data_IF_231241800346
#
_entry.id   IF_231241800346
#
_cell.length_a   1.000
_cell.length_b   1.000
_cell.length_c   1.000
_cell.angle_alpha   90.00
_cell.angle_beta   90.00
_cell.angle_gamma   90.00
#
_symmetry.space_group_name_H-M   'P 1'
#
loop_
_entity.id
_entity.type
_entity.pdbx_description
1 polymer ?
#
# COMPACT_ATOMS: atom_id res chain seq x y z
N UNK A 1 -39.64 54.06 20.46
CA UNK A 1 -38.93 55.07 20.42
C UNK A 1 -37.69 54.74 19.60
N UNK A 2 -37.36 54.57 18.18
CA UNK A 2 -36.70 55.29 17.08
C UNK A 2 -35.67 53.98 17.03
N UNK A 3 -35.64 53.74 15.81
CA UNK A 3 -35.54 53.53 14.33
C UNK A 3 -35.01 53.04 13.81
N UNK A 4 -35.04 52.01 12.70
CA UNK A 4 -34.48 52.33 11.09
C UNK A 4 -33.14 50.93 11.43
N UNK A 5 -33.22 49.86 10.39
CA UNK A 5 -33.21 50.50 8.93
C UNK A 5 -33.58 49.03 8.52
N UNK A 6 -34.09 49.17 6.81
CA UNK A 6 -34.52 48.33 5.97
C UNK A 6 -33.44 47.35 5.40
N UNK A 7 -33.41 46.40 4.83
CA UNK A 7 -33.70 45.96 3.81
C UNK A 7 -34.07 44.30 3.30
N UNK A 8 -34.75 44.09 2.75
CA UNK A 8 -35.04 42.54 2.14
C UNK A 8 -34.08 42.45 1.02
N UNK A 9 -33.55 41.40 0.58
CA UNK A 9 -33.25 41.08 -0.89
C UNK A 9 -32.74 39.66 -1.10
N UNK A 10 -33.84 38.75 -1.58
CA UNK A 10 -32.96 37.56 -2.67
C UNK A 10 -32.72 36.35 -2.70
N UNK A 11 -33.23 35.55 -1.45
CA UNK A 11 -32.63 34.03 -2.06
C UNK A 11 -32.92 33.62 -3.40
N UNK A 12 -31.90 33.37 -4.24
CA UNK A 12 -31.48 32.72 -5.57
C UNK A 12 -31.21 31.44 -4.73
N UNK A 13 -31.45 30.05 -5.51
CA UNK A 13 -31.47 29.15 -5.82
C UNK A 13 -30.55 29.13 -6.47
N UNK A 14 -28.63 28.68 -6.44
CA UNK A 14 -27.88 28.01 -7.53
C UNK A 14 -28.12 26.60 -7.42
N UNK A 15 -29.25 26.48 -8.89
CA UNK A 15 -29.39 24.77 -9.42
C UNK A 15 -27.77 24.73 -10.15
N UNK A 16 -26.66 24.00 -9.15
CA UNK A 16 -25.84 23.35 -9.92
C UNK A 16 -26.10 22.62 -11.28
N UNK A 17 -25.91 23.29 -12.58
CA UNK A 17 -26.26 23.04 -14.17
C UNK A 17 -25.55 21.32 -14.09
N UNK A 18 -26.24 20.26 -14.13
CA UNK A 18 -25.97 18.78 -14.34
C UNK A 18 -25.00 18.70 -16.04
N UNK A 19 -25.17 19.48 -16.74
CA UNK A 19 -24.33 19.85 -18.03
C UNK A 19 -23.19 19.94 -18.15
N UNK A 20 -22.57 20.53 -16.96
CA UNK A 20 -21.06 21.14 -16.94
C UNK A 20 -20.64 19.96 -15.79
N UNK A 21 -20.83 19.27 -15.47
CA UNK A 21 -20.72 18.13 -15.15
C UNK A 21 -20.07 16.94 -15.58
N UNK A 22 -21.40 17.09 -16.82
CA UNK A 22 -21.61 15.77 -17.63
C UNK A 22 -20.32 15.99 -19.02
N UNK A 23 -19.58 17.06 -19.53
CA UNK A 23 -19.02 17.56 -20.15
C UNK A 23 -17.35 17.42 -19.67
N UNK A 24 -17.36 18.04 -18.46
CA UNK A 24 -15.62 17.82 -17.63
C UNK A 24 -15.76 15.99 -17.48
N UNK A 25 -16.57 15.36 -17.15
CA UNK A 25 -16.51 13.88 -17.44
C UNK A 25 -16.05 13.57 -18.71
N UNK A 26 -16.56 13.97 -19.68
CA UNK A 26 -16.35 13.11 -21.10
C UNK A 26 -15.25 13.89 -21.53
N UNK A 27 -14.46 14.61 -20.97
CA UNK A 27 -12.85 14.94 -21.34
C UNK A 27 -11.69 14.40 -20.86
N UNK A 28 -11.92 14.26 -19.45
CA UNK A 28 -11.40 13.11 -18.71
C UNK A 28 -11.58 11.67 -19.32
N UNK A 29 -12.68 10.90 -19.44
CA UNK A 29 -12.85 10.12 -20.22
C UNK A 29 -12.26 9.66 -21.88
N UNK A 30 -12.30 10.61 -22.53
CA UNK A 30 -11.27 11.23 -23.67
C UNK A 30 -9.96 10.72 -23.66
N UNK A 31 -9.53 11.42 -23.02
CA UNK A 31 -7.99 11.45 -22.47
C UNK A 31 -7.46 10.55 -21.45
N UNK A 32 -8.28 9.78 -20.97
CA UNK A 32 -7.92 7.91 -20.73
C UNK A 32 -7.83 7.19 -21.98
N UNK A 33 -8.65 7.09 -22.82
CA UNK A 33 -8.91 5.77 -23.65
C UNK A 33 -7.67 6.54 -25.05
N UNK A 34 -7.39 7.68 -24.89
CA UNK A 34 -6.28 7.90 -25.90
C UNK A 34 -4.92 7.80 -25.46
N UNK A 35 -5.13 7.96 -23.89
CA UNK A 35 -3.40 6.90 -23.28
C UNK A 35 -3.20 5.86 -23.45
N UNK A 36 -4.56 5.04 -23.13
CA UNK A 36 -4.51 3.28 -23.36
C UNK A 36 -4.15 3.01 -25.16
N UNK A 37 -4.67 3.45 -25.74
CA UNK A 37 -4.59 3.50 -27.49
C UNK A 37 -2.84 3.58 -28.00
N UNK A 38 -2.31 4.79 -27.72
CA UNK A 38 -0.72 5.02 -27.24
C UNK A 38 0.33 3.76 -26.70
N UNK A 39 -0.41 3.26 -25.29
CA UNK A 39 0.31 2.23 -24.90
C UNK A 39 0.40 0.96 -25.68
N UNK A 40 -0.49 0.37 -25.99
CA UNK A 40 -0.69 -0.37 -26.79
C UNK A 40 -0.50 -0.40 -28.27
N UNK A 41 0.16 0.36 -28.59
CA UNK A 41 0.70 0.77 -30.15
C UNK A 41 2.27 0.64 -30.18
N UNK A 42 2.83 1.49 -28.97
CA UNK A 42 4.09 1.18 -28.28
C UNK A 42 4.72 -0.20 -27.62
N UNK A 43 4.07 -1.28 -27.22
CA UNK A 43 4.08 -2.73 -26.87
C UNK A 43 3.99 -3.18 -28.17
N UNK A 44 3.55 -2.78 -29.22
CA UNK A 44 3.72 -3.62 -30.25
C UNK A 44 4.93 -3.65 -31.30
N UNK A 45 5.47 -1.90 -31.31
CA UNK A 45 6.59 -1.55 -31.72
C UNK A 45 7.79 -2.55 -31.05
N UNK A 46 7.88 -3.17 -29.68
CA UNK A 46 8.88 -3.19 -28.99
C UNK A 46 9.24 -5.15 -29.22
N UNK A 47 8.09 -5.43 -29.50
CA UNK A 47 8.10 -7.10 -29.91
C UNK A 47 8.59 -7.42 -31.06
N UNK A 48 8.55 -6.85 -32.11
CA UNK A 48 9.44 -6.79 -33.63
C UNK A 48 11.09 -6.78 -33.53
N UNK A 49 11.49 -6.60 -32.63
CA UNK A 49 12.84 -5.92 -32.81
C UNK A 49 14.14 -6.91 -32.40
N UNK A 50 13.89 -8.20 -31.58
CA UNK A 50 14.40 -8.93 -31.18
C UNK A 50 14.49 -10.52 -31.64
N UNK A 51 15.15 -10.88 -32.61
CA UNK A 51 15.63 -11.89 -33.31
C UNK A 51 16.70 -11.89 -33.82
N UNK A 52 17.94 -12.41 -32.56
CA UNK A 52 19.13 -13.08 -33.69
C UNK A 52 20.08 -13.78 -32.07
N UNK A 53 19.96 -15.28 -32.04
CA UNK A 53 20.86 -16.38 -32.59
C UNK A 53 22.07 -16.46 -31.28
N UNK A 54 22.34 -17.54 -31.01
CA UNK A 54 23.32 -17.86 -30.22
C UNK A 54 24.22 -19.31 -30.64
N UNK A 55 25.55 -19.18 -30.23
CA UNK A 55 25.90 -20.74 -30.87
C UNK A 55 26.38 -21.34 -29.33
N UNK A 56 26.49 -22.52 -29.39
CA UNK A 56 27.03 -23.81 -28.40
C UNK A 56 28.32 -24.01 -28.47
N UNK A 57 28.72 -24.56 -27.07
CA UNK A 57 29.86 -25.83 -27.03
C UNK A 57 29.98 -26.15 -25.78
N UNK A 58 30.15 -27.37 -25.68
CA UNK A 58 30.59 -28.17 -24.42
C UNK A 58 31.91 -28.49 -25.05
N UNK A 59 32.56 -29.27 -23.72
CA UNK A 59 33.21 -30.44 -23.34
C UNK A 59 33.94 -30.38 -21.62
N UNK A 60 34.27 -31.10 -21.23
CA UNK A 60 34.92 -31.83 -19.52
C UNK A 60 36.29 -31.90 -19.74
N UNK A 61 37.17 -31.65 -18.59
CA UNK A 61 36.88 -32.34 -17.44
C UNK A 61 37.96 -32.51 -16.47
N UNK A 62 37.72 -32.47 -15.60
CA UNK A 62 38.84 -33.13 -14.29
C UNK A 62 40.21 -32.60 -13.99
N UNK A 63 40.41 -31.95 -12.29
CA UNK A 63 41.17 -32.89 -11.42
C UNK A 63 41.20 -31.96 -10.14
N UNK A 64 41.29 -32.47 -9.09
CA UNK A 64 41.24 -31.97 -7.57
C UNK A 64 42.24 -31.95 -6.64
N UNK A 65 42.68 -31.59 -5.68
CA UNK A 65 43.72 -31.39 -4.86
C UNK A 65 45.01 -30.86 -4.29
N UNK A 66 45.22 -29.52 -3.23
CA UNK A 66 45.84 -29.64 -2.15
C UNK A 66 46.13 -28.23 -1.51
N UNK A 67 45.47 -28.21 -0.04
CA UNK A 67 45.91 -26.98 0.66
C UNK A 67 47.47 -27.72 1.65
N UNK A 68 48.02 -27.28 2.46
CA UNK A 68 47.64 -25.67 2.79
C UNK A 68 49.66 -25.16 3.30
N UNK A 69 49.85 -23.81 3.28
CA UNK A 69 50.28 -22.82 4.56
C UNK A 69 50.53 -21.52 4.59
N UNK A 70 50.28 -21.07 5.60
CA UNK A 70 50.32 -19.89 6.52
C UNK A 70 50.91 -18.44 6.26
N UNK A 71 50.18 -16.96 6.55
CA UNK A 71 51.21 -16.63 7.92
C UNK A 71 50.38 -15.90 8.04
N UNK A 72 50.31 -15.00 9.55
CA UNK A 72 49.29 -14.55 10.46
C UNK A 72 49.84 -12.72 9.82
N UNK A 73 48.41 -11.70 10.05
CA UNK A 73 49.11 -10.55 9.62
C UNK A 73 49.08 -9.68 11.37
N UNK A 74 50.29 -9.27 11.13
CA UNK A 74 50.55 -8.15 12.47
C UNK A 74 50.80 -6.72 11.73
N UNK A 75 49.67 -5.46 12.81
CA UNK A 75 49.55 -4.45 13.00
C UNK A 75 49.73 -3.91 11.98
N UNK A 76 48.11 -3.28 12.32
CA UNK A 76 47.77 -1.94 11.38
C UNK A 76 48.42 -0.54 11.78
N UNK A 77 48.61 0.82 11.06
CA UNK A 77 49.28 1.63 11.44
C UNK A 77 47.77 2.49 10.92
N UNK A 78 47.14 3.27 11.64
CA UNK A 78 46.37 4.28 11.49
C UNK A 78 46.90 5.22 10.74
N UNK A 79 46.30 5.48 9.55
CA UNK A 79 46.68 6.74 8.88
C UNK A 79 44.83 7.57 8.86
N UNK A 80 45.08 8.61 9.37
CA UNK A 80 44.26 9.57 9.09
C UNK A 80 44.14 10.46 7.49
N UNK A 81 43.15 10.00 7.31
CA UNK A 81 42.78 10.86 5.97
C UNK A 81 42.59 12.33 5.67
N UNK A 82 43.62 13.20 5.54
CA UNK A 82 43.47 14.20 5.30
C UNK A 82 42.55 14.36 3.81
N UNK A 83 41.00 15.34 4.04
CA UNK A 83 40.62 15.64 2.94
C UNK A 83 41.44 16.63 1.99
N UNK A 84 41.62 15.53 0.64
CA UNK A 84 42.62 17.01 -0.37
C UNK A 84 41.40 17.49 -1.46
N UNK A 85 41.29 18.92 -1.07
CA UNK A 85 40.63 19.35 -2.36
C UNK A 85 40.91 18.62 -3.30
N UNK A 86 39.77 18.58 -4.26
CA UNK A 86 39.62 17.93 -5.49
C UNK A 86 39.99 19.46 -6.40
N UNK A 87 40.78 19.15 -7.14
CA UNK A 87 41.44 19.92 -8.22
C UNK A 87 40.06 19.76 -9.48
N UNK A 88 39.23 20.80 -9.86
CA UNK A 88 38.35 20.58 -10.66
C UNK A 88 39.18 20.34 -12.16
N UNK A 89 39.03 19.24 -13.16
CA UNK A 89 39.73 18.91 -13.92
C UNK A 89 38.80 19.47 -15.07
N UNK A 90 39.59 20.75 -15.56
CA UNK A 90 38.86 21.88 -16.41
C UNK A 90 38.09 21.57 -17.70
N UNK A 91 38.24 19.85 -18.13
CA UNK A 91 38.53 19.57 -19.41
C UNK A 91 36.95 18.49 -18.62
N UNK A 92 35.63 18.33 -18.33
CA UNK A 92 34.49 17.87 -18.37
C UNK A 92 33.56 19.15 -18.69
N UNK A 93 33.34 18.83 -19.71
CA UNK A 93 31.30 19.24 -20.12
C UNK A 93 30.88 17.97 -20.04
N UNK A 94 29.89 18.06 -18.44
CA UNK A 94 28.38 17.74 -18.66
C UNK A 94 28.94 15.81 -19.11
N UNK A 95 29.67 15.22 -18.31
CA UNK A 95 29.51 14.11 -17.91
C UNK A 95 30.56 13.30 -19.21
N UNK A 96 31.00 14.62 -20.10
CA UNK A 96 31.79 13.87 -21.14
C UNK A 96 33.11 14.22 -21.17
N UNK A 97 34.12 13.38 -21.33
CA UNK A 97 35.14 13.16 -21.12
C UNK A 97 36.02 13.66 -22.66
N UNK A 98 36.55 15.38 -23.03
CA UNK A 98 37.22 15.27 -24.29
C UNK A 98 38.92 14.92 -24.56
N UNK A 99 38.86 14.01 -25.51
CA UNK A 99 40.40 13.63 -25.42
C UNK A 99 41.58 14.68 -26.13
N UNK A 100 41.94 15.40 -25.21
CA UNK A 100 42.83 16.48 -25.55
C UNK A 100 44.66 16.16 -26.09
N UNK A 101 44.80 15.06 -25.55
CA UNK A 101 46.00 14.58 -26.18
C UNK A 101 46.39 13.11 -26.92
N UNK A 102 46.04 13.55 -28.88
CA UNK A 102 46.08 12.21 -29.66
C UNK A 102 47.41 12.62 -30.29
N UNK A 103 48.22 13.53 -29.69
CA UNK A 103 49.53 13.56 -30.61
C UNK A 103 50.70 13.39 -29.78
N UNK A 104 50.90 12.89 -28.86
CA UNK A 104 51.86 12.96 -28.06
C UNK A 104 52.16 11.00 -28.51
N UNK A 105 53.29 11.00 -29.51
CA UNK A 105 53.32 9.30 -29.62
C UNK A 105 52.69 8.45 -28.77
N UNK A 106 51.56 8.07 -29.97
CA UNK A 106 50.77 6.89 -30.06
C UNK A 106 49.93 6.41 -29.21
N UNK A 107 49.28 5.48 -29.41
CA UNK A 107 47.78 4.59 -29.02
C UNK A 107 48.10 4.74 -27.10
N UNK A 108 49.42 5.52 -26.62
CA UNK A 108 49.56 5.30 -25.12
C UNK A 108 49.00 6.14 -24.05
N UNK A 109 48.64 7.89 -24.95
CA UNK A 109 48.20 8.81 -24.68
C UNK A 109 46.61 8.13 -24.33
N UNK A 110 45.95 8.26 -25.65
CA UNK A 110 44.43 7.36 -25.99
C UNK A 110 44.07 6.53 -24.79
N UNK A 111 45.12 5.24 -24.59
CA UNK A 111 45.07 4.11 -23.64
C UNK A 111 45.08 5.02 -22.06
N UNK A 112 45.65 5.91 -21.89
CA UNK A 112 45.05 6.72 -20.06
C UNK A 112 44.41 7.24 -20.11
N UNK A 113 43.61 8.17 -21.12
CA UNK A 113 42.29 8.82 -21.19
C UNK A 113 41.19 7.81 -20.88
N UNK A 114 41.28 6.82 -21.58
CA UNK A 114 40.36 5.41 -22.13
C UNK A 114 40.49 4.96 -20.72
N UNK A 115 41.21 4.95 -19.72
CA UNK A 115 41.72 4.19 -18.26
C UNK A 115 40.79 4.99 -17.57
N UNK A 116 40.94 5.98 -17.59
CA UNK A 116 40.69 6.96 -16.86
C UNK A 116 39.31 7.03 -16.84
N UNK A 117 38.25 7.09 -17.91
CA UNK A 117 37.37 6.81 -18.29
C UNK A 117 36.17 5.15 -17.41
N UNK A 118 37.34 4.36 -17.47
CA UNK A 118 37.07 2.88 -16.74
C UNK A 118 37.22 3.28 -15.63
N UNK A 119 37.70 3.93 -14.76
CA UNK A 119 38.02 4.17 -13.48
C UNK A 119 36.82 5.28 -13.30
N UNK A 120 36.55 6.23 -13.92
CA UNK A 120 35.55 6.99 -13.43
C UNK A 120 34.13 5.92 -13.35
N UNK A 121 33.81 5.14 -14.93
CA UNK A 121 32.41 4.29 -14.85
C UNK A 121 32.57 3.37 -13.67
N UNK A 122 33.28 2.82 -13.09
CA UNK A 122 33.39 1.94 -11.96
C UNK A 122 33.29 2.62 -10.79
N UNK A 123 33.99 3.53 -10.40
CA UNK A 123 33.32 4.07 -9.77
C UNK A 123 32.10 4.29 -9.34
N UNK A 124 31.33 5.08 -9.98
CA UNK A 124 29.69 5.28 -10.50
C UNK A 124 29.03 4.14 -10.23
N UNK A 125 29.52 3.14 -10.55
CA UNK A 125 28.99 1.80 -10.77
C UNK A 125 29.09 1.02 -9.33
N UNK A 126 29.65 1.17 -8.52
CA UNK A 126 30.46 1.27 -7.17
C UNK A 126 29.37 1.46 -5.95
N UNK A 127 29.57 3.31 -6.45
CA UNK A 127 29.27 3.64 -5.57
C UNK A 127 27.19 4.00 -5.48
N UNK A 128 26.95 3.47 -6.75
CA UNK A 128 25.28 2.85 -7.05
C UNK A 128 24.72 1.65 -6.01
N UNK A 129 25.64 0.69 -6.54
CA UNK A 129 25.17 -0.13 -5.44
C UNK A 129 25.52 -0.23 -3.67
N UNK A 130 25.82 1.14 -3.22
CA UNK A 130 26.51 1.58 -1.90
C UNK A 130 25.96 2.70 -1.62
N UNK A 131 24.58 2.16 -1.33
CA UNK A 131 23.76 4.48 -1.05
C UNK A 131 23.77 4.21 0.25
N UNK A 132 24.28 3.69 1.03
CA UNK A 132 24.42 3.62 2.54
C UNK A 132 26.24 4.83 3.03
N UNK A 133 26.82 4.85 1.55
CA UNK A 133 27.55 5.65 1.59
C UNK A 133 27.18 7.56 1.33
N UNK A 134 25.56 7.50 1.20
CA UNK A 134 25.54 8.71 1.00
C UNK A 134 24.52 9.42 2.28
N UNK A 135 24.71 8.25 3.23
CA UNK A 135 24.05 8.76 4.91
C UNK A 135 25.09 9.68 4.90
N UNK A 136 24.62 10.57 6.25
CA UNK A 136 25.67 11.29 6.81
C UNK A 136 25.50 11.05 7.92
N UNK A 137 26.75 9.79 8.22
CA UNK A 137 27.51 9.54 9.20
C UNK A 137 27.66 10.19 10.48
N UNK A 138 28.00 11.20 10.42
CA UNK A 138 28.50 12.47 11.56
C UNK A 138 27.27 13.46 11.66
N UNK A 139 25.65 12.73 11.78
CA UNK A 139 24.74 13.37 12.39
C UNK A 139 24.79 12.60 13.91
N UNK A 140 24.55 13.78 14.60
CA UNK A 140 24.42 13.12 16.03
C UNK A 140 22.81 13.21 16.40
N UNK A 141 21.79 14.11 15.37
CA UNK A 141 20.61 13.38 15.20
C UNK A 141 20.29 12.21 15.41
N UNK A 142 19.39 11.53 16.47
CA UNK A 142 18.61 10.45 16.97
C UNK A 142 17.18 10.18 16.27
N UNK A 143 16.73 9.10 16.40
CA UNK A 143 15.63 8.79 16.48
C UNK A 143 15.34 7.77 17.41
N UNK A 144 14.20 7.82 18.26
CA UNK A 144 13.84 6.60 18.98
C UNK A 144 12.58 5.95 18.24
N UNK A 145 11.92 4.12 18.41
CA UNK A 145 11.38 3.70 17.55
C UNK A 145 11.04 3.12 18.54
N UNK A 146 9.15 3.18 19.18
CA UNK A 146 8.96 2.49 20.11
C UNK A 146 7.58 1.76 19.91
N UNK A 147 7.43 0.62 19.48
CA UNK A 147 6.39 0.06 18.82
C UNK A 147 5.34 -0.61 20.25
N UNK A 148 4.02 -0.30 20.19
CA UNK A 148 2.86 -0.43 21.04
C UNK A 148 2.16 -1.44 21.26
N UNK A 149 2.12 -2.33 19.92
CA UNK A 149 1.30 -3.53 19.35
C UNK A 149 1.92 -3.88 17.95
N UNK A 150 1.69 -5.22 17.17
CA UNK A 150 1.81 -5.69 16.31
C UNK A 150 2.94 -6.48 16.14
N UNK A 151 3.90 -6.53 17.70
CA UNK A 151 5.10 -7.26 17.62
C UNK A 151 4.85 -8.34 18.51
N UNK A 152 5.60 -9.62 17.73
CA UNK A 152 5.13 -10.87 18.81
C UNK A 152 3.70 -11.32 18.58
N UNK A 153 2.84 -10.51 17.95
CA UNK A 153 1.39 -10.75 17.37
C UNK A 153 0.73 -10.77 16.02
N UNK A 154 -0.13 -11.10 16.02
CA UNK A 154 -0.75 -10.75 14.57
C UNK A 154 -2.04 -8.98 15.29
N UNK A 155 -1.50 -8.30 14.71
CA UNK A 155 -2.99 -7.14 14.55
C UNK A 155 -1.91 -6.32 15.59
N UNK A 156 -3.21 -5.35 15.53
CA UNK A 156 -3.02 -4.26 17.32
C UNK A 156 -1.76 -3.47 16.27
N UNK A 157 -1.66 -3.18 15.22
CA UNK A 157 -0.37 -2.22 14.90
C UNK A 157 -0.46 -0.75 15.36
N UNK A 158 0.54 -0.63 15.97
CA UNK A 158 0.94 0.93 16.58
C UNK A 158 2.34 0.78 16.82
N UNK A 159 2.64 2.14 16.40
CA UNK A 159 4.52 2.38 16.45
C UNK A 159 4.41 3.66 16.73
N UNK A 160 5.10 4.33 17.30
CA UNK A 160 5.62 5.31 17.77
C UNK A 160 7.31 5.76 17.47
N UNK A 161 7.52 7.09 16.39
CA UNK A 161 8.48 7.19 15.66
C UNK A 161 8.86 8.42 16.63
N UNK A 162 9.60 8.80 17.20
CA UNK A 162 9.96 10.07 18.21
C UNK A 162 11.34 11.06 18.11
N UNK A 163 11.65 12.23 17.67
CA UNK A 163 12.88 12.94 17.54
C UNK A 163 12.81 13.62 19.08
N UNK A 164 14.07 14.27 19.21
CA UNK A 164 13.42 15.04 20.73
C UNK A 164 12.86 15.45 21.39
N UNK A 165 12.17 16.31 19.87
CA UNK A 165 10.89 17.29 20.33
C UNK A 165 9.77 16.69 20.14
N UNK A 166 9.70 15.95 18.60
CA UNK A 166 8.41 15.60 18.13
C UNK A 166 7.99 14.19 18.45
N UNK A 167 6.94 13.53 17.77
CA UNK A 167 6.27 12.23 17.65
C UNK A 167 5.63 12.21 16.81
N UNK A 168 5.45 11.00 15.85
CA UNK A 168 4.30 10.58 15.27
C UNK A 168 3.78 8.93 15.77
N UNK A 169 2.86 8.89 15.34
CA UNK A 169 2.25 7.66 15.62
C UNK A 169 1.89 6.82 14.60
N UNK A 170 2.65 5.71 13.99
CA UNK A 170 2.11 5.24 12.68
C UNK A 170 0.95 3.89 13.05
N UNK A 171 -0.41 4.02 12.59
CA UNK A 171 -1.49 3.23 12.39
C UNK A 171 -2.02 3.13 14.57
N UNK A 172 -2.93 2.68 14.14
CA UNK A 172 -3.69 2.58 15.57
C UNK A 172 -4.77 1.75 15.04
N UNK A 173 -4.13 0.13 15.26
CA UNK A 173 -4.76 -1.05 15.09
C UNK A 173 -5.53 -1.91 16.54
N UNK A 174 -6.77 -2.43 15.83
CA UNK A 174 -6.79 -3.76 17.02
C UNK A 174 -6.32 -4.58 16.82
N UNK A 175 -6.08 -6.21 17.63
CA UNK A 175 -6.00 -7.38 17.39
C UNK A 175 -7.59 -8.12 17.82
N UNK A 176 -8.26 -9.33 17.11
CA UNK A 176 -9.15 -10.49 17.97
C UNK A 176 -8.03 -10.90 19.07
N UNK A 177 -8.85 -11.26 20.13
CA UNK A 177 -8.52 -12.66 20.74
C UNK A 177 -8.42 -13.65 20.52
N UNK A 178 -7.45 -14.39 21.02
CA UNK A 178 -6.61 -16.24 20.73
C UNK A 178 -7.84 -16.92 22.06
N UNK A 179 -8.26 -18.12 21.40
CA UNK A 179 -9.01 -19.02 22.16
C UNK A 179 -8.47 -19.25 23.59
N UNK A 180 -9.09 -19.16 24.68
CA UNK A 180 -9.51 -18.39 26.00
C UNK A 180 -9.61 -17.51 26.81
N UNK A 181 -9.92 -16.12 25.79
CA UNK A 181 -10.20 -14.81 26.41
C UNK A 181 -12.02 -15.02 26.29
N UNK A 182 -12.79 -15.69 27.42
CA UNK A 182 -14.17 -15.27 26.94
C UNK A 182 -14.66 -14.06 27.14
N UNK A 183 -15.52 -13.67 26.44
CA UNK A 183 -16.41 -12.53 26.56
C UNK A 183 -15.41 -11.02 26.23
N UNK A 184 -14.31 -11.27 26.00
CA UNK A 184 -13.39 -10.28 25.15
C UNK A 184 -14.02 -10.31 23.78
N UNK A 185 -13.92 -9.06 23.03
CA UNK A 185 -14.63 -8.80 21.13
C UNK A 185 -13.43 -8.35 21.30
N UNK A 186 -12.24 -7.47 21.16
CA UNK A 186 -11.39 -7.07 20.75
C UNK A 186 -10.55 -6.75 22.01
N UNK A 187 -9.28 -6.38 21.22
CA UNK A 187 -7.63 -5.90 21.72
C UNK A 187 -7.34 -4.83 20.84
N UNK A 188 -6.84 -3.82 21.97
CA UNK A 188 -6.62 -2.33 21.88
C UNK A 188 -4.75 -2.46 22.35
N UNK A 189 -4.13 -1.90 22.03
CA UNK A 189 -2.92 -1.00 22.35
C UNK A 189 -3.36 -0.11 23.83
N UNK A 190 -1.91 -0.57 24.53
CA UNK A 190 -1.73 0.44 26.08
C UNK A 190 -1.79 1.95 25.47
N UNK A 191 -2.26 2.78 25.89
CA UNK A 191 -2.07 3.85 25.37
C UNK A 191 -1.60 4.88 26.07
N UNK A 192 -1.10 4.26 27.39
CA UNK A 192 0.01 5.03 28.95
C UNK A 192 0.96 5.57 28.35
N UNK A 193 1.80 5.07 27.49
CA UNK A 193 2.84 5.97 26.77
C UNK A 193 2.80 7.37 26.14
N UNK A 194 1.29 6.89 25.14
CA UNK A 194 1.04 8.47 24.53
C UNK A 194 0.69 9.24 25.62
N UNK A 195 -0.21 9.08 26.44
CA UNK A 195 -0.25 10.03 27.65
C UNK A 195 1.14 10.72 28.05
N UNK A 196 2.16 9.93 28.15
CA UNK A 196 3.22 10.45 28.44
C UNK A 196 3.99 11.32 27.78
N UNK A 197 3.55 11.52 26.55
CA UNK A 197 4.46 11.80 25.11
C UNK A 197 3.73 12.97 24.50
N UNK A 198 2.49 12.85 24.86
CA UNK A 198 1.11 13.75 24.18
C UNK A 198 1.57 14.81 23.59
N UNK A 199 2.41 15.99 24.06
CA UNK A 199 2.62 17.41 24.06
C UNK A 199 3.92 17.69 23.06
N UNK A 200 4.12 16.19 22.94
CA UNK A 200 5.04 16.04 21.21
C UNK A 200 4.76 15.22 20.35
N UNK A 201 3.45 14.65 20.42
CA UNK A 201 2.81 14.00 19.17
C UNK A 201 2.43 14.94 18.09
N UNK A 202 2.45 15.03 16.86
CA UNK A 202 2.55 15.98 15.74
C UNK A 202 1.61 15.41 14.99
N UNK A 203 1.07 14.43 14.88
CA UNK A 203 -0.19 13.64 14.38
C UNK A 203 -0.13 12.32 14.18
N UNK A 204 -1.26 11.02 13.89
CA UNK A 204 -1.14 9.65 13.51
C UNK A 204 -1.24 9.59 12.17
N UNK A 205 -0.57 8.63 11.85
CA UNK A 205 -0.25 8.66 10.44
C UNK A 205 -0.70 6.98 9.84
N UNK A 206 -1.66 7.07 8.91
CA UNK A 206 -2.09 5.42 8.93
C UNK A 206 -1.69 5.34 7.27
N UNK A 207 -1.70 3.64 7.26
CA UNK A 207 -0.86 3.30 5.94
C UNK A 207 -1.82 2.66 5.22
N UNK A 208 -2.72 2.49 5.72
CA UNK A 208 -4.21 1.21 5.14
C UNK A 208 -5.00 1.39 5.86
N UNK A 209 -6.52 0.79 5.44
CA UNK A 209 -7.61 1.08 6.10
C UNK A 209 -7.79 -0.09 6.81
N UNK A 210 -7.58 -1.68 7.11
CA UNK A 210 -7.37 -2.71 8.08
C UNK A 210 -7.68 -2.48 9.28
N UNK A 211 -8.62 -3.15 9.93
CA UNK A 211 -8.50 -3.03 11.44
C UNK A 211 -7.61 -2.81 12.12
N UNK A 212 -6.76 -3.77 11.69
CA UNK A 212 -5.28 -4.39 12.53
C UNK A 212 -4.38 -2.88 12.27
N UNK A 213 -4.72 -2.23 11.23
CA UNK A 213 -4.23 -0.53 11.50
C UNK A 213 -5.23 0.78 11.70
N UNK A 214 -6.22 0.75 11.31
CA UNK A 214 -7.60 1.67 12.33
C UNK A 214 -8.28 1.43 13.17
N UNK A 215 -8.71 0.26 13.71
CA UNK A 215 -9.50 -0.40 14.64
C UNK A 215 -9.46 0.30 16.01
N UNK A 216 -7.83 0.79 16.48
CA UNK A 216 -8.47 1.40 17.55
C UNK A 216 -8.61 2.98 17.66
N UNK A 217 -8.63 3.61 16.47
CA UNK A 217 -8.68 4.80 16.63
C UNK A 217 -9.81 5.29 16.54
N UNK A 218 -11.24 4.58 17.48
CA UNK A 218 -12.02 5.56 17.55
C UNK A 218 -12.17 4.97 19.69
N UNK A 219 -11.21 4.71 20.23
CA UNK A 219 -10.84 4.35 21.10
C UNK A 219 -9.75 5.41 21.94
N UNK A 220 -8.87 5.44 21.05
CA UNK A 220 -8.01 6.49 20.99
C UNK A 220 -8.29 8.13 21.01
N UNK A 221 -9.41 8.65 20.29
CA UNK A 221 -9.99 9.40 20.05
C UNK A 221 -10.66 9.77 21.37
N UNK A 222 -11.11 9.04 22.28
CA UNK A 222 -12.04 9.23 23.16
C UNK A 222 -11.06 9.67 24.35
N UNK A 223 -9.84 9.42 24.39
CA UNK A 223 -8.46 9.70 25.20
C UNK A 223 -7.75 11.02 24.61
N UNK A 224 -7.09 10.79 23.84
CA UNK A 224 -6.40 11.81 22.86
C UNK A 224 -6.61 11.95 21.19
N UNK A 225 -6.96 13.43 21.42
CA UNK A 225 -7.02 13.92 20.00
C UNK A 225 -6.03 14.49 18.87
N UNK A 226 -5.37 13.73 18.19
CA UNK A 226 -4.16 14.49 17.08
C UNK A 226 -4.83 14.24 15.88
N UNK A 227 -4.24 15.67 14.87
CA UNK A 227 -4.40 15.04 13.62
C UNK A 227 -4.14 14.13 12.80
N UNK A 228 -5.15 13.44 12.17
CA UNK A 228 -5.46 11.83 11.14
C UNK A 228 -4.93 11.91 9.94
N UNK A 229 -3.39 11.50 9.78
CA UNK A 229 -3.17 11.47 8.43
C UNK A 229 -3.36 10.11 7.38
N UNK A 230 -4.06 10.33 6.39
CA UNK A 230 -4.35 9.13 5.43
C UNK A 230 -5.26 9.07 4.79
N UNK A 231 -5.00 8.28 3.35
CA UNK A 231 -5.68 8.54 2.28
C UNK A 231 -7.21 8.38 1.91
N UNK A 232 -7.99 8.39 1.00
CA UNK A 232 -9.14 8.90 1.33
C UNK A 232 -10.27 7.56 1.93
N UNK A 233 -9.75 6.41 1.18
CA UNK A 233 -10.36 5.28 2.15
C UNK A 233 -10.24 4.92 3.42
N UNK A 234 -8.96 5.00 3.58
CA UNK A 234 -8.81 5.03 5.51
C UNK A 234 -9.80 6.08 6.01
N UNK A 235 -9.37 7.12 5.53
CA UNK A 235 -10.22 8.01 6.69
C UNK A 235 -11.72 8.37 6.03
N UNK A 236 -11.95 7.79 5.23
CA UNK A 236 -13.50 7.09 4.78
C UNK A 236 -13.85 6.22 6.01
N UNK A 237 -13.26 4.97 6.26
CA UNK A 237 -13.34 4.19 7.27
C UNK A 237 -13.50 4.51 8.70
N UNK A 238 -12.16 5.01 8.81
CA UNK A 238 -12.50 5.62 9.72
C UNK A 238 -13.08 6.38 10.71
N UNK A 239 -14.02 7.05 9.74
CA UNK A 239 -15.12 7.92 9.23
C UNK A 239 -16.05 7.38 9.56
N UNK A 240 -16.69 6.12 9.15
CA UNK A 240 -17.64 5.00 9.28
C UNK A 240 -17.47 4.98 11.24
N UNK A 241 -16.39 5.07 11.22
CA UNK A 241 -16.21 4.01 12.85
C UNK A 241 -16.41 5.19 13.69
N UNK A 242 -16.25 6.66 13.83
CA UNK A 242 -16.24 7.28 14.27
C UNK A 242 -17.48 7.78 14.60
N UNK A 243 -18.38 7.62 13.60
CA UNK A 243 -20.27 8.00 13.70
C UNK A 243 -20.96 6.61 14.37
N UNK A 244 -20.42 5.86 14.48
CA UNK A 244 -21.06 3.73 15.42
C UNK A 244 -20.17 4.40 16.98
N UNK A 245 -19.03 5.46 17.12
CA UNK A 245 -18.75 5.40 18.25
C UNK A 245 -19.39 6.78 18.53
N UNK A 246 -20.16 7.51 18.07
CA UNK A 246 -20.79 8.95 18.51
C UNK A 246 -19.30 10.25 18.71
N UNK A 247 -18.57 9.90 17.81
CA UNK A 247 -17.08 10.57 17.40
C UNK A 247 -16.78 11.44 16.23
N UNK A 248 -18.57 11.56 15.44
CA UNK A 248 -18.73 12.50 14.16
C UNK A 248 -18.27 13.80 14.28
N UNK A 249 -18.09 14.18 15.21
CA UNK A 249 -17.18 15.68 15.16
C UNK A 249 -15.75 15.86 15.09
N UNK A 250 -15.25 14.40 15.64
CA UNK A 250 -13.82 14.51 15.52
C UNK A 250 -13.06 14.38 13.93
N UNK A 251 -13.96 14.06 12.54
CA UNK A 251 -13.52 14.39 11.57
C UNK A 251 -12.68 15.69 10.88
N UNK A 252 -13.19 16.46 11.89
CA UNK A 252 -12.25 17.86 11.34
C UNK A 252 -10.59 17.76 11.61
N UNK A 253 -10.16 16.68 12.42
CA UNK A 253 -8.77 16.01 12.80
C UNK A 253 -8.27 15.83 11.54
N UNK A 254 -9.19 15.04 10.41
CA UNK A 254 -8.47 14.08 9.24
C UNK A 254 -7.73 15.09 8.23
N UNK A 255 -6.99 15.01 7.84
CA UNK A 255 -5.85 15.33 7.45
C UNK A 255 -5.81 13.97 5.76
N UNK A 256 -6.36 14.67 4.69
CA UNK A 256 -6.45 13.67 3.43
C UNK A 256 -5.21 13.77 2.41
N UNK A 257 -4.02 13.29 2.46
CA UNK A 257 -2.96 13.00 1.95
C UNK A 257 -2.80 12.56 0.41
N UNK A 258 -1.65 13.13 -0.35
CA UNK A 258 -1.70 12.66 -1.98
C UNK A 258 -0.26 11.63 -1.77
N UNK A 259 -0.19 10.20 -2.41
CA UNK A 259 0.72 9.65 -2.92
C UNK A 259 1.67 10.31 -3.60
N UNK A 260 2.73 10.26 -3.36
CA UNK A 260 3.93 10.86 -3.70
C UNK A 260 4.00 12.65 -3.45
N UNK A 261 3.32 13.18 -2.43
CA UNK A 261 3.33 14.58 -2.20
C UNK A 261 4.40 14.20 -0.68
N UNK A 262 5.30 14.58 -0.66
CA UNK A 262 6.18 14.63 0.69
C UNK A 262 5.52 15.92 1.90
N UNK A 263 5.07 15.77 2.79
CA UNK A 263 4.14 17.15 3.89
C UNK A 263 4.98 16.58 4.94
N UNK A 264 5.10 18.02 5.72
CA UNK A 264 5.66 17.78 7.42
C UNK A 264 4.96 17.95 8.13
N UNK A 265 5.02 17.18 8.84
CA UNK A 265 4.33 16.58 10.26
C UNK A 265 5.36 17.02 11.26
N UNK A 266 5.27 18.02 12.17
CA UNK A 266 6.41 18.01 13.41
C UNK A 266 7.66 18.50 12.40
N UNK A 267 8.63 17.65 13.39
CA UNK A 267 10.03 17.46 12.60
C UNK A 267 10.40 16.21 11.94
N UNK A 268 9.32 15.38 11.08
CA UNK A 268 9.34 14.63 10.13
C UNK A 268 8.97 15.27 8.39
N UNK A 269 9.25 14.74 7.41
CA UNK A 269 8.69 14.64 6.14
C UNK A 269 8.49 13.51 5.86
N UNK A 270 7.42 13.37 5.49
CA UNK A 270 6.09 12.23 5.19
C UNK A 270 6.01 11.78 3.96
N UNK A 271 6.08 10.51 3.20
CA UNK A 271 5.96 10.73 1.91
C UNK A 271 4.68 9.19 1.66
N UNK A 272 4.09 9.48 1.56
CA UNK A 272 2.82 7.98 1.20
C UNK A 272 2.94 7.76 -0.20
N UNK A 273 3.42 6.32 -0.23
CA UNK A 273 4.01 5.53 -1.66
C UNK A 273 3.05 4.19 -1.47
N UNK A 274 2.53 3.86 -2.85
CA UNK A 274 1.51 3.18 -3.40
C UNK A 274 2.09 1.85 -3.32
N UNK A 275 1.32 0.46 -2.75
CA UNK A 275 1.91 -0.50 -2.60
C UNK A 275 0.52 -1.27 -3.00
N UNK A 276 0.89 -2.66 -3.30
CA UNK A 276 0.26 -3.54 -3.47
C UNK A 276 -0.47 -4.43 -2.11
N UNK A 277 -1.99 -4.42 -1.94
CA UNK A 277 -2.43 -5.38 -0.84
C UNK A 277 -3.49 -5.85 -0.49
N UNK A 278 -4.53 -6.30 -0.01
CA UNK A 278 -5.45 -7.07 0.00
C UNK A 278 -6.65 -6.55 -0.36
N UNK A 279 -6.67 -4.89 0.70
CA UNK A 279 -7.16 -3.35 0.83
C UNK A 279 -6.54 -2.53 0.06
N UNK A 280 -7.78 -1.83 -0.97
CA UNK A 280 -7.11 -0.58 -1.90
C UNK A 280 -6.66 0.46 -1.16
N UNK A 281 -6.17 1.20 -2.18
CA UNK A 281 -5.61 2.54 -1.42
C UNK A 281 -4.24 2.34 -0.35
N UNK A 282 -3.73 1.32 -0.08
CA UNK A 282 -2.74 1.06 0.82
C UNK A 282 -1.24 1.75 0.43
N UNK A 283 -0.61 1.93 1.57
CA UNK A 283 0.91 2.56 1.02
C UNK A 283 1.92 2.55 2.34
N UNK A 284 2.98 2.42 2.05
CA UNK A 284 4.05 2.67 2.77
C UNK A 284 4.50 3.91 2.95
N UNK A 285 5.50 3.92 3.90
CA UNK A 285 5.65 5.72 4.34
C UNK A 285 7.33 5.88 4.30
N UNK A 286 7.48 7.04 3.52
CA UNK A 286 8.81 7.37 3.46
C UNK A 286 8.97 8.18 4.32
N UNK A 287 9.70 8.11 5.62
CA UNK A 287 9.68 8.92 6.75
C UNK A 287 11.22 9.78 6.77
N UNK A 288 11.48 11.11 6.75
CA UNK A 288 12.69 11.99 6.64
C UNK A 288 12.69 12.32 7.55
N UNK A 289 13.80 12.16 9.06
CA UNK A 289 14.40 13.06 9.58
C UNK A 289 15.78 13.69 9.28
N UNK A 290 16.57 14.45 10.58
CA UNK A 290 17.46 14.67 10.76
C UNK A 290 18.60 13.51 10.73
N UNK A 291 18.02 12.10 11.32
CA UNK A 291 19.21 11.10 11.41
C UNK A 291 18.95 10.23 10.05
N UNK A 292 18.00 10.36 9.37
CA UNK A 292 17.56 9.83 8.31
C UNK A 292 16.72 9.51 7.59
N UNK A 293 16.20 8.89 6.37
CA UNK A 293 15.45 8.19 6.01
C UNK A 293 15.23 6.81 6.93
N UNK A 294 13.72 6.83 6.88
CA UNK A 294 12.94 5.31 7.41
C UNK A 294 12.08 4.99 6.29
N UNK A 295 12.02 3.91 5.99
CA UNK A 295 11.25 3.36 5.28
C UNK A 295 10.22 2.36 6.08
N UNK A 296 8.90 2.68 6.41
CA UNK A 296 8.22 1.69 6.68
C UNK A 296 7.17 0.93 5.66
N UNK A 297 6.99 -0.35 5.44
CA UNK A 297 6.36 -0.84 4.80
C UNK A 297 4.90 -0.64 4.89
N UNK A 298 4.13 -0.74 5.94
CA UNK A 298 3.05 -1.07 5.80
C UNK A 298 2.46 -2.54 5.60
N UNK A 299 1.60 -2.80 5.37
CA UNK A 299 1.15 -4.41 5.31
C UNK A 299 1.23 -4.34 3.70
N UNK A 300 2.43 -5.37 3.09
CA UNK A 300 1.91 -5.21 1.90
C UNK A 300 2.20 -6.41 0.80
N UNK A 301 2.42 -6.49 -0.05
CA UNK A 301 3.10 -7.49 -1.50
C UNK A 301 3.51 -6.76 -2.43
N UNK A 302 3.35 -8.01 -3.31
CA UNK A 302 4.27 -6.97 -4.56
C UNK A 302 3.59 -7.93 -5.45
N UNK A 303 2.46 -7.44 -6.48
CA UNK A 303 1.49 -7.84 -6.85
C UNK A 303 1.88 -7.02 -8.57
N UNK A 304 2.23 -8.01 -9.51
CA UNK A 304 2.28 -7.14 -10.51
C UNK A 304 1.14 -7.17 -11.78
N UNK A 305 -0.02 -7.99 -11.33
CA UNK A 305 -0.86 -7.37 -12.09
C UNK A 305 -2.65 -7.62 -11.17
N UNK A 306 -2.69 -6.56 -10.19
CA UNK A 306 -3.33 -6.67 -9.13
C UNK A 306 -4.68 -6.02 -10.08
N UNK A 307 -5.54 -6.46 -9.52
CA UNK A 307 -7.47 -6.61 -10.15
C UNK A 307 -7.67 -4.63 -10.50
N UNK A 308 -7.21 -3.68 -9.84
CA UNK A 308 -7.05 -2.57 -10.10
C UNK A 308 -6.38 -1.56 -10.75
N UNK A 309 -5.70 -2.64 -11.03
CA UNK A 309 -4.61 -2.28 -12.15
C UNK A 309 -3.30 -1.27 -11.69
N UNK A 310 -3.01 -1.30 -10.59
CA UNK A 310 -2.17 -0.20 -9.73
C UNK A 310 -1.35 -1.14 -8.92
N UNK A 311 -0.35 -1.54 -9.56
CA UNK A 311 0.77 -2.27 -8.84
C UNK A 311 1.76 -1.26 -8.15
N UNK A 312 2.24 -2.01 -6.94
CA UNK A 312 3.67 -1.60 -6.29
C UNK A 312 4.32 -0.59 -6.76
N UNK A 313 4.53 0.66 -6.63
CA UNK A 313 5.47 1.57 -6.76
C UNK A 313 6.99 1.24 -6.28
N UNK A 314 7.24 -0.01 -7.22
CA UNK A 314 9.06 -0.21 -7.24
C UNK A 314 9.59 0.97 -8.00
N UNK A 315 9.59 1.95 -8.66
CA UNK A 315 10.40 2.94 -9.52
C UNK A 315 10.49 3.89 -8.18
N UNK A 316 9.35 4.33 -6.97
CA UNK A 316 9.26 5.30 -5.61
C UNK A 316 9.93 4.74 -4.91
N UNK A 317 10.01 2.98 -4.62
CA UNK A 317 11.14 2.86 -3.42
C UNK A 317 12.20 2.81 -3.69
N UNK A 318 12.37 2.46 -4.77
CA UNK A 318 13.97 2.59 -5.90
C UNK A 318 14.89 3.85 -5.11
N UNK A 319 14.27 5.22 -5.82
CA UNK A 319 14.55 6.37 -5.80
C UNK A 319 14.69 6.71 -4.08
N UNK A 320 14.42 6.24 -3.33
CA UNK A 320 14.51 6.30 -2.16
C UNK A 320 15.69 5.35 -1.53
N UNK A 321 15.73 4.31 -2.03
CA UNK A 321 16.95 3.04 -1.89
C UNK A 321 17.94 3.65 -2.62
N UNK A 322 18.00 4.59 -3.72
CA UNK A 322 19.04 5.01 -4.21
C UNK A 322 19.51 6.69 -3.38
N UNK A 323 18.76 7.48 -2.84
CA UNK A 323 19.14 8.23 -1.81
C UNK A 323 19.94 7.50 -0.26
N UNK A 324 19.44 6.71 -0.14
CA UNK A 324 20.05 6.18 0.91
C UNK A 324 18.66 5.87 2.27
N UNK A 325 18.60 4.36 2.88
CA UNK A 325 17.94 3.97 3.79
C UNK A 325 18.49 3.99 5.15
N UNK A 326 18.56 4.90 5.77
CA UNK A 326 18.99 4.41 7.27
C UNK A 326 18.43 3.12 8.20
N UNK A 327 16.77 2.86 7.64
CA UNK A 327 16.13 1.69 8.51
C UNK A 327 15.02 1.65 7.17
N UNK A 328 14.81 0.23 7.25
CA UNK A 328 13.56 -0.25 7.02
C UNK A 328 12.56 -1.12 7.96
N UNK A 329 11.19 -0.92 7.97
CA UNK A 329 10.69 -1.44 9.05
C UNK A 329 9.19 -2.02 7.92
N UNK A 330 9.60 -3.55 7.94
CA UNK A 330 9.01 -4.19 6.94
C UNK A 330 8.02 -5.19 7.33
N UNK A 331 6.55 -5.61 7.11
CA UNK A 331 5.75 -6.23 7.53
C UNK A 331 6.37 -8.06 7.32
N UNK A 332 6.31 -8.83 8.31
CA UNK A 332 7.12 -9.61 8.47
C UNK A 332 5.92 -11.09 8.46
N UNK A 333 4.69 -10.95 8.30
CA UNK A 333 3.72 -11.99 7.98
C UNK A 333 3.74 -13.15 7.31
N UNK A 334 4.01 -12.42 6.30
CA UNK A 334 4.45 -14.27 5.67
C UNK A 334 5.58 -14.55 5.28
N UNK A 335 6.72 -14.22 6.23
CA UNK A 335 8.27 -13.96 6.14
C UNK A 335 8.67 -15.35 6.46
N UNK A 336 8.40 -16.16 7.12
CA UNK A 336 8.10 -17.93 7.11
C UNK A 336 8.01 -19.11 5.47
N UNK A 337 6.97 -18.21 4.99
CA UNK A 337 6.69 -18.64 3.27
C UNK A 337 7.75 -18.41 2.52
N UNK A 338 8.30 -19.49 1.91
CA UNK A 338 9.38 -19.38 1.00
C UNK A 338 8.54 -18.96 -0.43
N UNK A 339 8.99 -18.11 -1.53
CA UNK A 339 8.39 -17.90 -2.81
C UNK A 339 7.87 -16.35 -3.09
N UNK A 340 7.11 -16.65 -3.57
CA UNK A 340 6.08 -15.21 -4.07
C UNK A 340 4.82 -15.49 -3.73
N UNK A 341 4.17 -14.44 -3.23
CA UNK A 341 2.29 -14.68 -3.48
C UNK A 341 1.66 -14.31 -4.41
N UNK A 342 0.97 -15.28 -5.17
CA UNK A 342 0.04 -15.26 -6.70
C UNK A 342 -0.55 -13.51 -6.48
N UNK A 343 -0.78 -13.54 -7.71
CA UNK A 343 -1.85 -12.17 -7.76
C UNK A 343 -3.05 -12.43 -7.52
N UNK A 344 -3.83 -11.46 -6.96
CA UNK A 344 -5.52 -11.58 -7.30
C UNK A 344 -5.86 -11.86 -8.64
N UNK A 345 -5.36 -11.63 -9.61
CA UNK A 345 -5.77 -11.66 -10.69
C UNK A 345 -5.92 -13.12 -11.26
N UNK A 346 -4.91 -13.86 -10.26
CA UNK A 346 -4.98 -15.56 -10.47
C UNK A 346 -6.60 -16.44 -10.25
N UNK A 347 -7.40 -15.73 -9.20
CA UNK A 347 -8.40 -15.67 -9.21
C UNK A 347 -9.84 -15.88 -10.08
N UNK A 348 -9.51 -15.30 -10.85
CA UNK A 348 -10.40 -14.78 -12.31
C UNK A 348 -10.55 -16.12 -12.80
N UNK A 349 -9.81 -16.90 -13.45
CA UNK A 349 -10.10 -18.12 -13.91
C UNK A 349 -10.96 -19.19 -12.95
N UNK A 350 -10.26 -19.57 -11.79
CA UNK A 350 -11.09 -20.12 -10.73
C UNK A 350 -12.74 -19.71 -10.63
N UNK A 351 -12.94 -18.38 -10.40
CA UNK A 351 -14.09 -18.11 -10.50
C UNK A 351 -14.91 -18.15 -11.53
N UNK A 352 -14.38 -17.64 -12.51
CA UNK A 352 -14.75 -18.47 -13.96
C UNK A 352 -15.43 -19.81 -13.86
N UNK A 353 -14.91 -20.87 -13.42
CA UNK A 353 -15.39 -21.78 -13.82
C UNK A 353 -16.35 -22.32 -12.69
N UNK A 354 -16.50 -21.74 -11.15
CA UNK A 354 -17.36 -22.10 -10.05
C UNK A 354 -18.51 -21.29 -10.46
N UNK A 355 -18.53 -20.17 -11.06
CA UNK A 355 -19.94 -19.37 -11.09
C UNK A 355 -20.44 -20.09 -12.46
N UNK A 356 -19.91 -20.36 -13.45
CA UNK A 356 -20.26 -21.47 -14.68
C UNK A 356 -21.06 -22.72 -14.18
N UNK A 357 -20.20 -23.46 -13.25
CA UNK A 357 -20.75 -24.86 -13.21
C UNK A 357 -21.95 -24.65 -11.93
N UNK A 358 -22.01 -23.70 -11.34
CA UNK A 358 -23.04 -23.29 -10.00
C UNK A 358 -24.23 -23.73 -10.66
N UNK A 359 -25.19 -24.82 -10.34
CA UNK A 359 -26.65 -25.16 -10.58
C UNK A 359 -27.62 -24.16 -9.61
N UNK A 360 -27.10 -23.91 -8.68
CA UNK A 360 -28.06 -23.39 -7.55
C UNK A 360 -27.24 -21.45 -6.77
N UNK A 361 -27.62 -21.07 -5.68
CA UNK A 361 -26.79 -19.75 -5.04
C UNK A 361 -25.88 -20.41 -5.05
N UNK A 362 -24.91 -18.86 -5.70
CA UNK A 362 -23.16 -19.04 -4.91
C UNK A 362 -23.00 -18.46 -3.58
N UNK A 363 -22.80 -18.46 -2.78
CA UNK A 363 -22.53 -18.03 -1.90
C UNK A 363 -20.94 -17.85 -1.13
N UNK A 364 -20.48 -17.39 -1.29
CA UNK A 364 -19.26 -16.55 -1.18
C UNK A 364 -18.78 -15.82 0.30
N UNK A 365 -17.94 -16.55 0.61
CA UNK A 365 -17.29 -15.98 2.12
C UNK A 365 -16.42 -15.34 1.97
N UNK A 366 -16.09 -14.28 2.30
CA UNK A 366 -14.49 -13.49 2.27
C UNK A 366 -14.26 -12.24 3.72
N UNK A 367 -13.09 -11.85 3.80
CA UNK A 367 -12.59 -10.66 4.76
C UNK A 367 -13.51 -9.52 4.33
N UNK A 368 -14.39 -8.63 5.27
CA UNK A 368 -14.71 -7.70 4.98
C UNK A 368 -14.06 -6.58 4.40
N UNK A 369 -12.92 -6.72 4.81
CA UNK A 369 -11.65 -5.58 4.80
C UNK A 369 -11.36 -5.82 2.53
N UNK A 370 -11.32 -7.16 2.03
CA UNK A 370 -10.75 -7.56 1.37
C UNK A 370 -11.66 -7.02 -0.22
N UNK A 371 -11.50 -5.71 -0.38
CA UNK A 371 -12.25 -5.25 -1.37
C UNK A 371 -11.87 -5.62 -2.31
N UNK A 372 -10.58 -6.16 -2.88
CA UNK A 372 -10.39 -6.25 -4.15
C UNK A 372 -11.75 -8.16 -4.46
N UNK A 373 -11.35 -8.75 -3.76
CA UNK A 373 -12.59 -10.45 -3.25
C UNK A 373 -13.77 -9.92 -3.56
N UNK A 374 -14.37 -9.21 -3.01
CA UNK A 374 -15.86 -9.03 -2.73
C UNK A 374 -15.78 -8.41 -4.31
N UNK A 375 -14.75 -7.34 -4.93
CA UNK A 375 -15.13 -6.40 -6.05
C UNK A 375 -15.38 -7.68 -7.28
N UNK A 376 -14.69 -8.53 -7.16
CA UNK A 376 -14.30 -9.56 -8.30
C UNK A 376 -15.62 -10.58 -8.37
N UNK A 377 -15.82 -11.32 -6.90
CA UNK A 377 -17.42 -12.20 -7.06
C UNK A 377 -17.95 -11.37 -7.63
N UNK A 378 -18.26 -9.63 -7.14
CA UNK A 378 -19.52 -9.27 -7.61
C UNK A 378 -19.58 -8.94 -8.86
N UNK A 379 -18.37 -8.42 -9.69
CA UNK A 379 -17.97 -8.74 -11.07
C UNK A 379 -18.86 -10.27 -12.18
N UNK A 380 -18.17 -11.21 -11.39
CA UNK A 380 -18.62 -12.72 -11.56
C UNK A 380 -20.20 -12.94 -11.37
N UNK A 381 -20.62 -12.27 -10.57
CA UNK A 381 -21.82 -12.38 -10.33
C UNK A 381 -22.98 -11.88 -11.69
N UNK A 382 -22.92 -10.36 -11.64
CA UNK A 382 -23.09 -9.88 -13.33
C UNK A 382 -22.92 -10.31 -14.04
N UNK A 383 -21.53 -11.04 -14.34
CA UNK A 383 -20.52 -11.80 -15.85
C UNK A 383 -22.28 -12.84 -16.31
N UNK A 384 -22.64 -13.94 -14.57
CA UNK A 384 -23.44 -14.66 -14.56
C UNK A 384 -24.62 -14.56 -14.63
N UNK A 385 -25.38 -12.90 -14.88
CA UNK A 385 -26.92 -13.24 -14.72
C UNK A 385 -27.15 -13.24 -13.21
N UNK A 386 -26.60 -12.93 -12.16
CA UNK A 386 -26.86 -13.24 -10.52
C UNK A 386 -27.52 -11.72 -10.54
N UNK A 387 -28.21 -11.26 -9.64
CA UNK A 387 -28.42 -11.14 -8.42
C UNK A 387 -27.60 -10.87 -7.02
N UNK A 388 -27.22 -9.76 -6.50
CA UNK A 388 -25.88 -9.52 -5.69
C UNK A 388 -26.72 -8.98 -4.41
N UNK A 389 -26.82 -10.24 -3.76
CA UNK A 389 -26.99 -9.89 -1.82
C UNK A 389 -25.62 -9.68 -1.12
N UNK A 390 -25.30 -8.64 -0.44
CA UNK A 390 -24.41 -8.35 0.25
C UNK A 390 -24.89 -8.81 1.52
N UNK A 391 -24.20 -9.57 2.41
CA UNK A 391 -24.47 -9.92 3.86
C UNK A 391 -23.66 -9.88 5.32
N UNK A 392 -23.92 -8.53 5.84
CA UNK A 392 -22.89 -8.32 6.71
C UNK A 392 -22.57 -6.71 6.91
N UNK A 393 -22.91 -6.18 7.68
CA UNK A 393 -22.79 -4.77 8.08
C UNK A 393 -21.35 -4.14 7.56
N UNK A 394 -20.27 -4.51 8.42
CA UNK A 394 -19.04 -4.49 7.81
C UNK A 394 -18.84 -4.10 6.54
N UNK A 395 -19.58 -5.43 5.90
CA UNK A 395 -18.88 -5.38 4.33
C UNK A 395 -19.62 -4.43 3.58
N UNK A 396 -20.81 -4.63 3.71
CA UNK A 396 -22.09 -3.35 3.19
C UNK A 396 -21.50 -1.72 2.99
N UNK A 397 -20.79 -1.34 4.83
CA UNK A 397 -20.27 -0.14 4.62
C UNK A 397 -19.68 -0.12 3.69
N UNK A 398 -18.17 -0.74 3.93
CA UNK A 398 -16.96 -0.76 3.30
C UNK A 398 -16.93 -0.37 1.64
N UNK A 399 -18.03 -1.60 0.60
CA UNK A 399 -18.85 -1.34 -0.04
C UNK A 399 -18.79 -0.02 -0.70
N UNK A 400 -19.60 0.18 0.22
CA UNK A 400 -20.62 1.49 -0.15
C UNK A 400 -19.46 2.39 -0.20
N UNK A 401 -18.59 2.88 1.61
CA UNK A 401 -17.87 3.83 0.95
C UNK A 401 -16.76 4.18 -0.23
N UNK A 402 -16.47 2.52 -0.52
CA UNK A 402 -15.48 2.40 -1.67
C UNK A 402 -16.43 2.93 -3.23
N UNK A 403 -17.09 2.52 -3.07
CA UNK A 403 -18.57 3.19 -4.09
C UNK A 403 -18.40 4.09 -4.40
N UNK A 404 -18.81 5.16 -3.19
CA UNK A 404 -19.32 6.21 -3.36
C UNK A 404 -17.64 7.72 -3.52
N UNK A 405 -16.22 6.76 -3.00
CA UNK A 405 -15.19 7.79 -3.04
C UNK A 405 -15.29 7.62 -4.44
N UNK A 406 -15.15 6.57 -5.22
CA UNK A 406 -15.30 6.30 -6.85
C UNK A 406 -14.57 5.16 -7.06
N UNK A 407 -13.74 4.19 -6.07
CA UNK A 407 -12.80 2.94 -6.28
C UNK A 407 -13.10 1.99 -7.14
N UNK A 408 -14.58 2.06 -6.72
CA UNK A 408 -15.56 0.91 -7.34
C UNK A 408 -16.44 1.32 -8.21
N UNK A 409 -16.63 0.41 -8.85
CA UNK A 409 -17.82 0.74 -10.42
C UNK A 409 -18.86 -0.36 -10.26
N UNK A 410 -20.01 -0.53 -9.73
CA UNK A 410 -21.18 -1.71 -9.26
C UNK A 410 -22.36 -1.30 -9.68
N UNK A 411 -22.87 -1.93 -10.95
CA UNK A 411 -24.14 -0.64 -11.09
C UNK A 411 -25.26 -1.45 -10.17
N UNK A 412 -26.21 -0.33 -9.54
CA UNK A 412 -27.00 -0.64 -8.34
C UNK A 412 -27.92 -1.99 -8.56
N UNK A 413 -28.53 -1.60 -9.79
CA UNK A 413 -29.54 -2.15 -10.01
C UNK A 413 -29.14 -3.99 -10.16
N UNK A 414 -27.99 -4.40 -9.84
CA UNK A 414 -27.21 -6.15 -9.74
C UNK A 414 -27.83 -6.17 -8.21
N UNK A 415 -27.96 -5.37 -6.98
CA UNK A 415 -28.16 -5.70 -5.99
C UNK A 415 -29.53 -5.35 -5.29
N UNK A 416 -29.76 -6.67 -4.34
CA UNK A 416 -30.64 -6.91 -3.82
C UNK A 416 -30.61 -7.16 -2.36
N UNK A 417 -31.83 -6.76 -1.58
CA UNK A 417 -31.73 -6.70 0.05
C UNK A 417 -32.15 -8.20 0.23
N UNK A 418 -31.47 -8.76 1.18
CA UNK A 418 -31.43 -9.82 2.12
C UNK A 418 -32.85 -10.86 1.71
N UNK A 419 -33.53 -10.12 2.22
CA UNK A 419 -35.10 -10.60 2.77
C UNK A 419 -35.33 -10.46 1.12
N UNK A 420 -35.17 -10.08 -0.07
CA UNK A 420 -35.70 -10.71 -1.28
C UNK A 420 -35.07 -11.35 -2.04
N UNK A 421 -33.69 -11.93 -1.73
CA UNK A 421 -33.32 -13.35 -2.55
C UNK A 421 -34.19 -14.32 -2.45
N UNK A 422 -35.40 -14.61 -1.68
CA UNK A 422 -36.34 -15.95 -1.80
C UNK A 422 -37.31 -15.29 -3.20
N UNK A 423 -37.27 -13.98 -4.03
CA UNK A 423 -38.15 -14.17 -4.82
C UNK A 423 -37.44 -14.02 -6.07
N UNK A 424 -35.84 -15.02 -5.97
CA UNK A 424 -35.37 -14.83 -7.22
C UNK A 424 -35.06 -16.16 -7.50
N UNK A 425 -34.95 -16.87 -8.81
CA UNK A 425 -34.63 -18.22 -8.90
C UNK A 425 -32.78 -18.71 -8.30
N UNK A 426 -32.87 -19.68 -7.85
CA UNK A 426 -31.67 -20.13 -7.27
C UNK A 426 -30.32 -19.62 -7.57
N UNK A 427 -30.30 -20.56 -9.40
CA UNK A 427 -29.33 -19.71 -10.07
C UNK A 427 -29.07 -18.96 -10.37
N UNK A 428 -29.84 -17.34 -10.31
CA UNK A 428 -29.58 -16.35 -10.72
C UNK A 428 -29.23 -15.34 -9.41
N UNK A 429 -28.82 -15.76 -8.20
CA UNK A 429 -28.46 -15.41 -6.97
C UNK A 429 -26.90 -15.56 -6.70
N UNK A 430 -26.36 -14.36 -6.39
CA UNK A 430 -25.21 -14.58 -5.52
C UNK A 430 -24.91 -13.68 -3.95
N UNK A 431 -24.76 -14.49 -3.09
CA UNK A 431 -24.77 -14.23 -1.71
C UNK A 431 -23.27 -14.00 -1.40
N UNK A 432 -22.84 -12.52 -1.47
CA UNK A 432 -21.58 -11.89 -0.63
C UNK A 432 -21.48 -11.96 0.95
N UNK A 433 -20.98 -12.68 1.99
CA UNK A 433 -21.02 -12.50 2.66
C UNK A 433 -19.65 -12.47 4.14
N UNK A 434 -19.80 -12.36 4.99
CA UNK A 434 -19.06 -12.36 5.70
C UNK A 434 -18.64 -13.88 6.87
N UNK A 435 -17.73 -14.22 7.38
CA UNK A 435 -17.52 -15.19 8.26
C UNK A 435 -16.62 -16.34 7.75
N UNK A 436 -15.52 -16.24 6.92
CA UNK A 436 -14.40 -16.87 6.87
C UNK A 436 -14.10 -17.95 7.72
N UNK A 437 -13.96 -17.39 8.73
CA UNK A 437 -13.07 -17.42 9.72
C UNK A 437 -13.82 -18.73 10.84
N UNK A 438 -15.31 -18.62 10.47
CA UNK A 438 -16.14 -19.38 11.34
C UNK A 438 -16.37 -18.63 12.52
N UNK A 439 -16.56 -17.26 13.00
CA UNK A 439 -16.62 -16.82 13.91
C UNK A 439 -18.33 -16.83 14.07
N UNK A 440 -18.57 -16.76 15.13
CA UNK A 440 -19.91 -17.28 15.76
C UNK A 440 -20.91 -16.35 15.40
N UNK A 441 -20.80 -14.92 15.47
CA UNK A 441 -21.45 -14.03 15.15
C UNK A 441 -21.85 -13.54 13.45
N UNK A 442 -21.20 -14.32 12.87
CA UNK A 442 -21.04 -13.88 11.37
C UNK A 442 -21.89 -14.43 10.71
N UNK A 443 -22.49 -13.99 9.56
CA UNK A 443 -23.30 -14.59 8.77
C UNK A 443 -23.25 -15.52 8.45
N UNK A 444 -21.82 -16.08 7.54
CA UNK A 444 -22.29 -17.71 6.87
C UNK A 444 -22.39 -18.51 8.41
N UNK A 445 -21.87 -18.26 9.66
CA UNK A 445 -22.25 -19.20 10.47
C UNK A 445 -23.69 -19.26 10.76
N UNK A 446 -24.30 -18.48 11.04
CA UNK A 446 -25.74 -18.49 11.29
C UNK A 446 -26.47 -19.15 10.46
N UNK A 447 -25.82 -18.90 8.98
CA UNK A 447 -26.63 -19.50 7.80
C UNK A 447 -26.17 -21.40 8.27
N UNK A 448 -25.58 -21.87 9.04
CA UNK A 448 -24.92 -23.01 8.96
C UNK A 448 -25.70 -23.78 9.71
N UNK A 449 -25.87 -22.51 11.11
CA UNK A 449 -26.84 -23.54 12.14
C UNK A 449 -28.34 -22.73 12.17
N UNK A 450 -28.72 -22.85 10.60
CA UNK A 450 -30.00 -21.95 10.72
C UNK A 450 -30.76 -21.09 11.36
N UNK A 451 -29.78 -19.99 11.81
CA UNK A 451 -30.27 -18.80 12.46
C UNK A 451 -30.46 -18.17 11.93
N UNK A 452 -29.92 -17.91 10.50
CA UNK A 452 -30.34 -16.72 9.56
C UNK A 452 -31.49 -16.23 9.41
N UNK A 453 -32.00 -15.24 9.76
CA UNK A 453 -33.00 -14.66 9.63
C UNK A 453 -33.84 -14.53 8.08
N UNK A 454 -33.12 -14.32 7.27
CA UNK A 454 -33.92 -14.37 5.29
C UNK A 454 -33.45 -15.85 4.80
N UNK A 455 -31.91 -16.10 5.58
CA UNK A 455 -31.22 -16.85 4.42
C UNK A 455 -31.00 -18.08 5.18
N UNK A 456 -31.94 -19.66 4.88
CA UNK A 456 -31.50 -20.91 5.26
C UNK A 456 -30.35 -21.38 3.54
N UNK A 457 -29.65 -22.50 4.06
CA UNK A 457 -28.36 -22.69 3.29
C UNK A 457 -29.61 -24.21 2.67
N UNK A 458 -29.26 -24.48 1.24
CA UNK A 458 -29.98 -25.34 0.32
C UNK A 458 -29.02 -26.45 -0.14
N UNK A 459 -29.49 -27.94 -0.27
CA UNK A 459 -28.70 -28.92 -0.80
C UNK A 459 -27.86 -28.22 -1.85
N UNK A 460 -28.68 -27.27 -2.71
CA UNK A 460 -27.71 -27.24 -4.41
C UNK A 460 -26.88 -26.03 -4.04
N UNK A 461 -26.42 -25.17 -2.94
CA UNK A 461 -25.96 -24.00 -2.83
C UNK A 461 -24.78 -24.13 -3.38
N UNK A 462 -23.57 -23.81 -3.91
CA UNK A 462 -22.10 -24.05 -4.05
C UNK A 462 -21.93 -22.66 -2.96
N UNK A 463 -21.14 -23.05 -2.16
CA UNK A 463 -20.84 -22.11 -0.71
C UNK A 463 -19.11 -22.40 -1.04
N UNK A 464 -18.28 -21.06 -1.40
CA UNK A 464 -16.61 -20.33 -1.37
C UNK A 464 -16.17 -20.13 -0.54
N UNK A 465 -15.79 -20.33 0.48
CA UNK A 465 -14.99 -20.25 1.04
C UNK A 465 -13.28 -19.45 0.67
N UNK A 466 -13.29 -18.03 0.79
CA UNK A 466 -12.36 -17.33 -0.03
C UNK A 466 -11.52 -16.16 0.81
N UNK A 467 -11.23 -17.28 2.17
CA UNK A 467 -10.70 -16.74 3.09
C UNK A 467 -8.66 -16.30 2.85
#
# INVERSE_FOLDING_TARGET
MTDNNQNNENHENSSENPKANHEARAGAFERFTNRKKRFRENAQKNAESSHHEAPSHHKKERHSNKKPNHHKPKHAPQKTRNYAKEELDNNKVEGVTEILHVNERGTLGFHKELKKGVEANNKIQVEHLNPHYKMNLNSKASVKITPLGGLGEIGGNMMVIETPKSAIVIDAGMSFPKEGLFGVDILIPDFSYLHQIKDKIAGIIITHAHEDHIGATPYLFKELQFPLYGTPLSLGLIGSKFDEHGLKKYRSYFKIVEKRCPISVGEFIIEWIHITHSIIDSSALAIQTKAGTIIHTGDFKIDHTPVDNLPTDLYRLAHYGEKGVMLLLSDSTNSHKSGTTPSESTIAPAFDTLFKEAQGRVIMSTFSSNIHRVYQAIQYGIKYNRKIAVIGRSMEKNLDIARELGYIHLPYQSFIEANEVAKYPDNEVLIVTTGSQGETMSALYRMATDEHRHISIKPNDLVIISA
#
